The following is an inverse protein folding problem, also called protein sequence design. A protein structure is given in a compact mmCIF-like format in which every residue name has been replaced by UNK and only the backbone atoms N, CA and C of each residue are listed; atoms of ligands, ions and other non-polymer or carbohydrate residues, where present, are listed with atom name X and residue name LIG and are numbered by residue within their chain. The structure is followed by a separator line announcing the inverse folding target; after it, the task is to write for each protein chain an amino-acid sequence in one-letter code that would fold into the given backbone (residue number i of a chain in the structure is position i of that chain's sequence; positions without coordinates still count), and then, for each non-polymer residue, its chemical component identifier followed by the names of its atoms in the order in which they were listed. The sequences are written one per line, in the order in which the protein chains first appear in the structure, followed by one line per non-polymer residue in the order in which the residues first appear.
data_IF_288287097629
#
_entry.id   IF_288287097629
#
_cell.length_a   1.000
_cell.length_b   1.000
_cell.length_c   1.000
_cell.angle_alpha   90.00
_cell.angle_beta   90.00
_cell.angle_gamma   90.00
#
_symmetry.space_group_name_H-M   'P 1'
#
loop_
_entity.id
_entity.type
_entity.pdbx_description
1 polymer ?
#
# COMPACT_ATOMS: atom_id res chain seq x y z
N UNK A 1 55.83 7.96 54.67
CA UNK A 1 56.68 6.46 54.11
C UNK A 1 56.23 6.85 52.78
N UNK A 2 57.23 7.22 52.00
CA UNK A 2 58.12 6.26 50.78
C UNK A 2 56.90 5.30 49.87
N UNK A 3 57.01 5.39 48.63
CA UNK A 3 57.68 5.91 47.64
C UNK A 3 57.18 5.50 46.26
N UNK A 4 57.08 6.36 45.55
CA UNK A 4 57.67 7.21 44.07
C UNK A 4 57.90 6.36 42.96
N UNK A 5 57.55 7.37 42.00
CA UNK A 5 58.36 6.76 40.67
C UNK A 5 57.77 5.47 39.99
N UNK A 6 57.01 5.36 38.47
CA UNK A 6 57.80 5.70 37.47
C UNK A 6 56.61 6.20 36.05
N UNK A 7 56.38 6.71 34.97
CA UNK A 7 57.20 7.97 34.73
C UNK A 7 57.03 8.91 33.48
N UNK A 8 57.61 9.61 33.36
CA UNK A 8 57.26 11.04 32.02
C UNK A 8 58.52 10.12 31.46
N UNK A 9 58.21 10.66 30.25
CA UNK A 9 59.25 10.57 29.11
C UNK A 9 58.05 9.97 27.46
N UNK A 10 57.67 11.66 26.64
CA UNK A 10 58.31 11.36 25.22
C UNK A 10 57.55 13.14 25.16
N UNK A 11 58.28 13.84 25.30
CA UNK A 11 59.28 14.61 24.34
C UNK A 11 58.57 14.21 22.93
N UNK A 12 58.47 15.39 22.04
CA UNK A 12 58.84 16.71 22.00
C UNK A 12 58.91 17.31 20.50
N UNK A 13 57.92 18.28 19.77
CA UNK A 13 58.11 18.74 18.70
C UNK A 13 57.55 20.22 18.26
N UNK A 14 58.93 21.26 18.71
CA UNK A 14 58.89 22.69 17.97
C UNK A 14 57.85 23.92 18.63
N UNK A 15 58.11 24.55 18.68
CA UNK A 15 59.36 25.49 19.11
C UNK A 15 58.91 26.92 18.86
N UNK A 16 58.75 28.03 18.98
CA UNK A 16 58.75 29.49 19.07
C UNK A 16 58.41 30.52 17.62
N UNK A 17 58.10 31.63 17.79
CA UNK A 17 58.00 32.49 18.44
C UNK A 17 57.37 33.94 17.47
N UNK A 18 56.76 34.78 18.27
CA UNK A 18 56.41 35.63 17.13
C UNK A 18 55.44 37.38 18.19
N UNK A 19 55.55 37.40 19.38
CA UNK A 19 55.36 38.35 19.42
C UNK A 19 56.10 39.65 19.31
N UNK A 20 55.18 40.86 18.22
CA UNK A 20 55.83 41.55 17.69
C UNK A 20 54.78 42.78 17.27
N UNK A 21 54.39 43.55 18.75
CA UNK A 21 53.18 44.83 18.56
C UNK A 21 54.22 46.20 18.13
N UNK A 22 53.34 46.43 16.90
CA UNK A 22 53.69 48.07 16.34
C UNK A 22 52.80 48.94 16.27
N UNK A 23 52.81 50.07 16.58
CA UNK A 23 51.29 51.04 16.84
C UNK A 23 51.32 51.66 15.26
N UNK A 24 50.17 51.42 14.73
CA UNK A 24 49.40 52.19 13.17
C UNK A 24 48.31 51.58 13.00
N UNK A 25 47.29 52.56 13.17
CA UNK A 25 45.77 52.27 12.80
C UNK A 25 45.97 52.71 10.60
N UNK A 26 44.80 52.47 9.81
CA UNK A 26 43.31 51.49 9.78
C UNK A 26 43.71 50.25 9.58
N UNK A 27 42.29 49.11 10.22
CA UNK A 27 41.37 48.48 9.04
C UNK A 27 40.91 47.49 10.29
N UNK A 28 39.55 48.20 9.68
CA UNK A 28 38.62 47.39 10.13
C UNK A 28 38.58 45.58 10.14
N UNK A 29 38.69 44.98 10.75
CA UNK A 29 38.47 43.49 10.39
C UNK A 29 36.89 43.12 10.00
N UNK A 30 36.81 42.42 9.05
CA UNK A 30 35.48 41.93 8.45
C UNK A 30 34.90 41.44 9.05
N UNK A 31 35.39 40.76 10.92
CA UNK A 31 34.57 39.80 11.41
C UNK A 31 33.57 40.59 12.27
N UNK A 32 33.40 42.18 12.73
CA UNK A 32 32.26 42.88 12.77
C UNK A 32 31.06 42.33 12.38
N UNK A 33 30.96 41.69 11.00
CA UNK A 33 29.20 41.15 10.75
C UNK A 33 29.03 40.13 10.98
N UNK A 34 29.47 39.33 11.93
CA UNK A 34 28.49 38.02 12.94
C UNK A 34 27.91 38.54 13.43
N UNK A 35 27.09 39.24 13.40
CA UNK A 35 25.97 39.67 14.44
C UNK A 35 24.42 38.59 13.16
N UNK A 36 23.77 37.69 13.75
CA UNK A 36 22.54 37.51 13.64
C UNK A 36 22.18 36.17 13.23
N UNK A 37 21.82 34.91 14.21
CA UNK A 37 20.93 33.83 14.16
C UNK A 37 19.67 34.09 13.59
N UNK A 38 19.01 33.18 13.09
CA UNK A 38 17.84 33.12 12.31
C UNK A 38 17.22 33.86 11.62
N UNK A 39 17.48 33.58 10.10
CA UNK A 39 16.99 34.19 9.03
C UNK A 39 15.93 33.49 8.64
N UNK A 40 14.41 33.99 9.42
CA UNK A 40 12.98 33.07 9.05
C UNK A 40 13.07 33.43 7.19
N UNK A 41 13.51 31.56 6.89
CA UNK A 41 12.95 31.64 5.72
C UNK A 41 11.85 31.89 5.03
N UNK A 42 11.41 33.55 4.65
CA UNK A 42 10.85 33.94 3.51
C UNK A 42 11.30 33.48 2.37
N UNK A 43 11.29 32.31 1.87
CA UNK A 43 11.45 31.42 0.62
C UNK A 43 10.18 31.62 0.55
N UNK A 44 9.21 32.08 -0.88
CA UNK A 44 8.35 32.10 -1.36
C UNK A 44 8.15 30.40 -1.80
N UNK A 45 7.36 29.63 -1.58
CA UNK A 45 7.41 28.04 -2.38
C UNK A 45 7.58 28.31 -3.70
N UNK A 46 8.38 27.70 -4.33
CA UNK A 46 8.59 27.87 -6.09
C UNK A 46 8.06 26.63 -6.57
N UNK A 47 6.87 26.72 -7.42
CA UNK A 47 6.29 25.43 -7.97
C UNK A 47 7.50 24.14 -8.65
N UNK A 48 8.57 24.53 -8.57
CA UNK A 48 9.53 23.52 -8.99
C UNK A 48 10.22 23.12 -7.70
N UNK A 49 9.79 23.02 -5.90
CA UNK A 49 10.73 22.79 -5.15
C UNK A 49 10.19 21.30 -5.00
N UNK A 50 11.52 20.83 -4.58
CA UNK A 50 11.22 18.90 -3.80
C UNK A 50 10.18 18.74 -3.12
N UNK A 51 10.17 19.52 -1.98
CA UNK A 51 8.99 19.53 -0.80
C UNK A 51 7.34 19.83 -1.65
N UNK A 52 7.04 20.21 -2.56
CA UNK A 52 5.82 20.17 -3.79
C UNK A 52 5.65 19.13 -4.61
N UNK A 53 6.73 18.88 -4.70
CA UNK A 53 7.32 17.56 -5.99
C UNK A 53 6.20 16.20 -5.20
N UNK A 54 6.45 16.22 -3.74
CA UNK A 54 5.72 14.79 -2.76
C UNK A 54 4.48 14.34 -3.75
N UNK A 55 4.65 13.06 -3.80
CA UNK A 55 3.61 12.45 -4.89
C UNK A 55 2.41 13.04 -3.59
N UNK A 56 1.42 13.31 -4.02
CA UNK A 56 0.39 13.34 -3.26
C UNK A 56 -0.11 12.18 -2.25
N UNK A 57 -1.03 12.07 -1.29
CA UNK A 57 -1.15 11.11 -0.61
C UNK A 57 -2.08 10.29 -1.79
N UNK A 58 -1.98 8.77 -2.13
CA UNK A 58 -2.21 7.88 -3.10
C UNK A 58 -3.48 8.09 -2.64
N UNK A 59 -4.93 8.70 -3.81
CA UNK A 59 -6.38 8.76 -3.07
C UNK A 59 -7.01 7.52 -2.65
N UNK A 60 -8.10 7.68 -1.68
CA UNK A 60 -8.54 6.48 -1.12
C UNK A 60 -9.27 5.77 -1.70
N UNK A 61 -8.75 4.33 -1.85
CA UNK A 61 -9.73 3.60 -2.80
C UNK A 61 -11.20 3.25 -2.76
N UNK A 62 -11.30 3.65 -1.58
CA UNK A 62 -13.01 3.45 -0.96
C UNK A 62 -13.81 5.02 -1.32
N UNK A 63 -12.93 5.80 -1.12
CA UNK A 63 -14.29 7.51 -1.17
C UNK A 63 -14.97 8.05 -2.62
N UNK A 64 -15.79 8.21 -1.56
CA UNK A 64 -17.46 7.94 -2.85
C UNK A 64 -18.02 6.58 -2.82
N UNK A 65 -17.79 5.64 -2.79
CA UNK A 65 -18.43 4.29 -3.04
C UNK A 65 -19.17 3.99 -2.03
N UNK A 66 -20.16 3.38 -2.18
CA UNK A 66 -21.72 2.99 -1.78
C UNK A 66 -20.72 1.89 -0.35
N UNK A 67 -21.61 1.36 0.50
CA UNK A 67 -21.63 -0.25 1.42
C UNK A 67 -21.54 -0.95 0.33
N UNK A 68 -20.38 -1.83 0.35
CA UNK A 68 -20.82 -3.02 -0.25
C UNK A 68 -19.50 -3.98 0.60
N UNK A 69 -20.03 -5.35 0.62
CA UNK A 69 -19.22 -6.83 0.88
C UNK A 69 -18.04 -6.44 0.77
N UNK A 70 -17.91 -6.00 -0.92
CA UNK A 70 -16.60 -6.07 -1.94
C UNK A 70 -15.88 -4.96 -1.38
N UNK A 71 -16.34 -3.15 -0.67
CA UNK A 71 -15.18 -2.44 -0.48
C UNK A 71 -14.35 -2.99 0.51
N UNK A 72 -14.33 -3.93 1.50
CA UNK A 72 -13.21 -5.05 2.07
C UNK A 72 -12.27 -5.42 1.19
N UNK A 73 -12.62 -5.64 0.07
CA UNK A 73 -11.50 -6.05 -0.58
C UNK A 73 -10.43 -5.18 -1.10
N UNK A 74 -10.93 -3.82 -1.43
CA UNK A 74 -10.10 -2.63 -1.79
C UNK A 74 -8.47 -2.26 -0.87
N UNK A 75 -9.17 -2.86 0.52
CA UNK A 75 -8.20 -3.01 1.20
C UNK A 75 -6.63 -3.05 0.94
N UNK A 76 -5.81 -2.33 1.43
CA UNK A 76 -4.46 -2.62 1.17
C UNK A 76 -3.89 -3.90 2.53
N UNK A 77 -3.25 -4.63 1.41
CA UNK A 77 -2.30 -5.77 2.97
C UNK A 77 -3.06 -6.89 2.99
N UNK A 78 -4.21 -6.70 2.36
CA UNK A 78 -4.97 -8.60 2.58
C UNK A 78 -3.80 -9.57 1.79
N UNK A 79 -4.10 -10.66 2.86
CA UNK A 79 -3.79 -11.97 2.30
C UNK A 79 -4.46 -12.45 0.95
N UNK A 80 -4.30 -13.68 -0.03
CA UNK A 80 -4.64 -14.04 -0.53
C UNK A 80 -5.97 -14.91 0.10
N UNK A 81 -5.99 -15.36 1.00
CA UNK A 81 -6.71 -16.40 2.13
C UNK A 81 -7.91 -14.95 2.42
N UNK A 82 -7.66 -13.89 2.83
CA UNK A 82 -8.81 -13.19 3.36
C UNK A 82 -9.33 -12.51 2.12
N UNK A 83 -8.69 -12.58 0.99
CA UNK A 83 -9.42 -11.81 0.07
C UNK A 83 -10.36 -12.71 -0.27
N UNK A 84 -9.93 -14.51 -0.50
CA UNK A 84 -11.07 -15.25 -0.73
C UNK A 84 -12.03 -15.15 0.13
N UNK A 85 -11.48 -14.81 1.18
CA UNK A 85 -13.12 -15.03 2.53
C UNK A 85 -14.23 -14.13 1.97
N UNK A 86 -13.70 -12.70 1.73
CA UNK A 86 -14.29 -11.91 1.30
C UNK A 86 -15.57 -12.39 0.49
N UNK A 87 -14.68 -12.47 -0.92
CA UNK A 87 -15.24 -13.29 -2.50
C UNK A 87 -16.03 -14.33 -2.03
N UNK A 88 -16.25 -15.21 -1.23
CA UNK A 88 -16.72 -16.36 -0.92
C UNK A 88 -17.55 -16.13 0.04
N UNK A 89 -18.04 -15.17 1.08
CA UNK A 89 -19.18 -14.75 1.88
C UNK A 89 -20.02 -14.01 1.24
N UNK A 90 -19.73 -13.14 -0.21
CA UNK A 90 -20.21 -12.39 -0.85
C UNK A 90 -21.61 -13.50 -1.70
N UNK A 91 -20.41 -14.36 -2.39
CA UNK A 91 -21.57 -15.69 -3.13
C UNK A 91 -22.16 -16.26 -1.75
N UNK A 92 -21.85 -16.32 -0.60
CA UNK A 92 -22.36 -17.28 -0.10
C UNK A 92 -23.66 -16.63 0.85
N UNK A 93 -23.67 -15.18 0.22
CA UNK A 93 -24.73 -14.41 0.31
C UNK A 93 -25.87 -14.21 -0.37
N UNK A 94 -25.08 -14.31 -1.72
CA UNK A 94 -25.70 -14.48 -2.98
C UNK A 94 -26.79 -15.27 -3.12
N UNK A 95 -25.97 -16.27 -2.60
CA UNK A 95 -26.57 -18.00 -2.68
C UNK A 95 -28.08 -17.75 -1.43
N UNK A 96 -27.42 -17.43 -0.39
CA UNK A 96 -28.76 -17.40 0.20
C UNK A 96 -29.88 -17.16 0.39
N UNK A 97 -29.12 -15.57 -0.55
CA UNK A 97 -31.10 -14.60 -0.95
C UNK A 97 -31.68 -15.48 -2.02
N UNK A 98 -30.79 -15.76 -2.90
CA UNK A 98 -31.54 -16.30 -4.24
C UNK A 98 -31.36 -17.88 -4.90
N UNK A 99 -31.15 -18.61 -4.12
CA UNK A 99 -30.43 -20.09 -4.28
C UNK A 99 -30.15 -20.14 -5.29
N UNK A 100 -29.53 -19.45 -6.24
CA UNK A 100 -28.84 -19.64 -7.24
C UNK A 100 -27.32 -19.08 -7.42
N UNK A 101 -26.50 -19.62 -7.57
CA UNK A 101 -24.98 -18.90 -7.73
C UNK A 101 -24.96 -18.07 -9.20
N UNK A 102 -24.70 -16.67 -9.39
CA UNK A 102 -24.27 -16.32 -10.97
C UNK A 102 -23.58 -17.25 -11.48
N UNK A 103 -23.83 -17.43 -13.08
CA UNK A 103 -23.56 -18.22 -14.11
C UNK A 103 -23.68 -17.64 -15.31
N UNK A 104 -22.59 -18.08 -16.35
CA UNK A 104 -21.97 -17.26 -17.58
C UNK A 104 -20.67 -16.53 -17.74
N UNK A 105 -20.89 -15.90 -18.58
CA UNK A 105 -19.98 -15.00 -18.78
C UNK A 105 -19.60 -14.00 -17.87
N UNK A 106 -18.50 -13.74 -17.26
CA UNK A 106 -17.89 -12.20 -16.43
C UNK A 106 -19.04 -11.27 -16.76
N UNK A 107 -19.34 -10.63 -17.57
CA UNK A 107 -20.40 -9.87 -17.95
C UNK A 107 -21.70 -10.55 -17.40
N UNK A 108 -21.81 -11.12 -17.42
CA UNK A 108 -23.39 -11.90 -17.12
C UNK A 108 -23.49 -12.16 -15.40
N UNK A 109 -22.20 -12.30 -14.65
CA UNK A 109 -21.67 -12.57 -13.53
C UNK A 109 -21.73 -10.90 -13.14
N UNK A 110 -21.35 -9.93 -13.29
CA UNK A 110 -21.20 -8.78 -12.93
C UNK A 110 -22.33 -8.04 -13.07
N UNK A 111 -23.61 -8.56 -13.98
CA UNK A 111 -24.50 -7.86 -14.31
C UNK A 111 -25.70 -8.57 -13.30
N UNK A 112 -25.58 -9.86 -13.12
CA UNK A 112 -26.27 -10.16 -11.43
C UNK A 112 -26.01 -9.92 -10.30
N UNK A 113 -24.68 -9.88 -9.75
CA UNK A 113 -24.20 -8.94 -8.72
C UNK A 113 -24.87 -7.76 -8.94
N UNK A 114 -25.02 -7.05 -9.70
CA UNK A 114 -25.46 -5.30 -9.82
C UNK A 114 -26.45 -5.76 -9.91
N UNK A 115 -27.51 -6.28 -9.51
CA UNK A 115 -28.89 -6.42 -8.98
C UNK A 115 -29.48 -7.15 -10.85
N UNK A 116 -28.97 -7.62 -11.74
CA UNK A 116 -29.70 -8.31 -12.69
C UNK A 116 -30.19 -9.86 -12.58
N UNK A 117 -30.96 -10.20 -11.46
CA UNK A 117 -31.25 -11.25 -10.87
C UNK A 117 -32.70 -11.86 -10.92
N UNK A 118 -32.92 -12.78 -10.63
CA UNK A 118 -34.67 -13.10 -10.10
C UNK A 118 -34.98 -12.45 -9.30
N UNK A 119 -34.40 -11.63 -8.31
CA UNK A 119 -34.85 -10.38 -6.96
C UNK A 119 -34.86 -9.44 -7.02
N UNK A 120 -34.34 -9.37 -8.00
CA UNK A 120 -33.52 -7.79 -7.96
C UNK A 120 -32.34 -6.91 -7.02
N UNK A 121 -31.84 -8.12 -6.58
CA UNK A 121 -31.11 -7.06 -5.06
C UNK A 121 -30.01 -7.01 -5.81
N UNK A 122 -29.25 -6.15 -5.29
CA UNK A 122 -27.65 -5.61 -6.44
C UNK A 122 -27.66 -5.52 -4.69
N UNK A 123 -25.68 -6.87 -4.75
CA UNK A 123 -24.83 -6.89 -3.99
C UNK A 123 -24.01 -6.22 -3.86
N UNK A 124 -23.45 -6.09 -5.10
CA UNK A 124 -22.45 -5.17 -5.86
C UNK A 124 -22.74 -3.77 -6.48
N UNK A 125 -22.00 -2.80 -6.44
CA UNK A 125 -22.39 -1.20 -7.18
C UNK A 125 -21.57 -1.52 -8.61
N UNK A 126 -22.61 -1.49 -10.01
CA UNK A 126 -22.33 -1.54 -11.09
C UNK A 126 -20.83 -0.53 -11.09
N UNK A 127 -19.99 -1.02 -11.96
CA UNK A 127 -18.31 -0.69 -11.79
C UNK A 127 -18.03 -0.69 -11.08
N UNK A 128 -18.37 -1.31 -9.67
CA UNK A 128 -17.61 -1.52 -8.83
C UNK A 128 -16.17 -1.60 -8.90
N UNK A 129 -14.81 -0.90 -8.34
CA UNK A 129 -13.19 -1.19 -9.09
C UNK A 129 -12.40 -2.23 -8.48
N UNK A 130 -13.11 -3.41 -7.68
CA UNK A 130 -13.06 -4.61 -7.49
C UNK A 130 -13.58 -5.47 -9.07
N UNK A 131 -14.30 -5.28 -9.87
CA UNK A 131 -14.58 -5.89 -10.65
C UNK A 131 -14.24 -5.66 -11.94
N UNK A 132 -12.94 -6.44 -12.09
CA UNK A 132 -11.90 -6.13 -13.11
C UNK A 132 -12.21 -6.59 -14.27
N UNK A 133 -11.99 -6.75 -15.71
CA UNK A 133 -12.12 -7.69 -16.93
C UNK A 133 -11.96 -9.01 -16.26
N UNK A 134 -12.12 -10.10 -16.16
CA UNK A 134 -12.47 -11.39 -15.68
C UNK A 134 -12.35 -12.01 -14.81
N UNK A 135 -11.88 -11.18 -13.56
CA UNK A 135 -11.83 -11.27 -12.35
C UNK A 135 -12.35 -10.42 -11.31
N UNK A 136 -12.43 -10.99 -10.39
CA UNK A 136 -11.98 -9.81 -8.96
C UNK A 136 -10.60 -9.56 -8.63
N UNK A 137 -10.16 -8.34 -8.96
CA UNK A 137 -9.02 -7.47 -8.95
C UNK A 137 -8.73 -6.44 -7.15
N UNK A 138 -8.00 -6.83 -6.50
CA UNK A 138 -7.77 -5.26 -5.57
C UNK A 138 -7.10 -4.44 -6.03
N UNK A 139 -6.48 -4.25 -6.69
CA UNK A 139 -5.81 -3.52 -7.72
C UNK A 139 -5.83 -3.76 -9.17
N UNK A 140 -5.82 -2.44 -10.54
CA UNK A 140 -4.83 -3.02 -11.39
C UNK A 140 -4.17 -4.22 -11.64
N UNK A 141 -3.11 -4.34 -11.31
CA UNK A 141 -1.99 -4.99 -11.45
C UNK A 141 -1.77 -6.57 -10.21
N UNK A 142 -2.50 -6.36 -8.99
CA UNK A 142 -2.53 -7.79 -8.67
C UNK A 142 -3.34 -8.86 -9.43
N UNK A 143 -2.98 -10.06 -8.82
CA UNK A 143 -3.62 -11.36 -8.94
C UNK A 143 -5.27 -11.47 -8.76
N UNK A 144 -5.78 -11.93 -9.72
CA UNK A 144 -7.13 -12.10 -10.01
C UNK A 144 -7.86 -13.05 -8.97
N UNK A 145 -9.23 -13.39 -8.89
CA UNK A 145 -10.11 -14.00 -8.06
C UNK A 145 -10.95 -14.68 -9.51
N UNK A 146 -10.90 -15.81 -9.72
CA UNK A 146 -11.62 -16.51 -10.71
C UNK A 146 -12.94 -17.29 -10.06
N UNK A 147 -14.30 -17.32 -10.32
CA UNK A 147 -15.15 -18.25 -9.53
C UNK A 147 -15.35 -19.02 -10.56
N UNK A 148 -15.02 -20.68 -10.26
CA UNK A 148 -15.67 -21.58 -10.90
C UNK A 148 -16.38 -22.28 -9.77
N UNK A 149 -17.79 -22.03 -11.01
CA UNK A 149 -19.46 -22.57 -10.39
C UNK A 149 -19.14 -24.13 -10.49
N UNK A 150 -19.28 -24.86 -9.78
CA UNK A 150 -19.90 -26.45 -9.84
C UNK A 150 -20.60 -26.73 -9.95
N UNK A 151 -22.11 -26.13 -8.97
CA UNK A 151 -23.15 -26.15 -8.87
C UNK A 151 -24.01 -25.28 -8.34
N UNK A 152 -24.83 -24.72 -8.83
CA UNK A 152 -25.22 -23.12 -9.08
C UNK A 152 -26.39 -23.26 -8.11
N UNK A 153 -27.11 -24.55 -8.20
CA UNK A 153 -28.34 -24.41 -7.40
C UNK A 153 -27.61 -24.77 -5.77
N UNK A 154 -26.78 -25.85 -5.90
CA UNK A 154 -25.91 -26.46 -4.96
C UNK A 154 -25.67 -25.91 -3.73
N UNK A 155 -25.65 -24.38 -4.47
CA UNK A 155 -24.23 -23.45 -4.05
C UNK A 155 -22.59 -23.66 -3.37
N UNK A 156 -22.43 -24.45 -4.50
CA UNK A 156 -21.03 -24.87 -4.76
C UNK A 156 -20.24 -24.58 -5.49
N UNK A 157 -18.99 -23.87 -5.06
CA UNK A 157 -17.96 -23.06 -6.64
C UNK A 157 -16.67 -23.38 -5.96
N UNK A 158 -15.76 -22.90 -6.57
CA UNK A 158 -14.36 -22.48 -5.77
C UNK A 158 -13.88 -21.22 -6.43
N UNK A 159 -12.88 -20.46 -5.39
CA UNK A 159 -12.84 -19.60 -6.08
C UNK A 159 -10.85 -19.80 -6.34
N UNK A 160 -10.47 -19.12 -7.41
CA UNK A 160 -8.74 -19.51 -7.94
C UNK A 160 -8.19 -17.94 -7.75
N UNK A 161 -7.48 -18.23 -7.01
CA UNK A 161 -6.70 -17.02 -6.63
C UNK A 161 -5.26 -16.96 -7.50
N UNK A 162 -4.93 -15.89 -8.38
CA UNK A 162 -4.42 -16.07 -9.28
C UNK A 162 -2.75 -16.32 -8.31
N UNK A 163 -1.64 -17.15 -9.12
CA UNK A 163 -0.64 -17.22 -8.65
C UNK A 163 0.63 -15.86 -8.91
N UNK A 164 1.60 -15.99 -8.31
CA UNK A 164 2.69 -14.95 -8.61
C UNK A 164 2.80 -14.69 -10.30
N UNK A 165 1.97 -15.57 -11.20
CA UNK A 165 2.43 -15.54 -12.48
C UNK A 165 0.84 -14.81 -12.85
N UNK A 166 -0.01 -14.29 -12.42
CA UNK A 166 -0.85 -13.43 -12.49
C UNK A 166 -2.04 -14.11 -13.87
N UNK A 167 -1.47 -15.66 -13.90
CA UNK A 167 -2.50 -16.55 -14.93
C UNK A 167 -2.98 -17.28 -14.20
N UNK A 168 -4.72 -17.49 -14.51
CA UNK A 168 -5.37 -18.56 -13.94
C UNK A 168 -5.37 -19.93 -14.59
N UNK A 169 -5.54 -20.97 -13.64
CA UNK A 169 -5.09 -22.13 -13.77
C UNK A 169 -4.17 -22.94 -14.05
N UNK A 170 -3.17 -21.83 -13.38
CA UNK A 170 -1.54 -22.36 -13.11
C UNK A 170 -1.49 -23.36 -11.88
N UNK A 171 -0.36 -23.87 -11.76
CA UNK A 171 0.23 -24.55 -10.45
C UNK A 171 0.60 -23.83 -8.98
N UNK A 172 0.34 -22.76 -9.59
CA UNK A 172 0.91 -21.47 -8.56
C UNK A 172 -0.65 -21.01 -7.92
N UNK A 173 -1.47 -21.26 -8.68
CA UNK A 173 -2.88 -20.77 -7.73
C UNK A 173 -2.99 -21.52 -6.56
N UNK A 174 -3.84 -20.55 -5.67
CA UNK A 174 -4.62 -20.61 -4.62
C UNK A 174 -5.76 -21.10 -4.66
N UNK A 175 -6.09 -22.42 -4.68
CA UNK A 175 -7.71 -23.06 -4.46
C UNK A 175 -8.70 -22.95 -3.56
N UNK A 176 -9.71 -22.42 -3.83
CA UNK A 176 -10.75 -22.43 -2.19
C UNK A 176 -11.76 -23.11 -2.26
N UNK A 177 -12.06 -24.22 -1.52
CA UNK A 177 -13.51 -24.69 -2.28
C UNK A 177 -14.19 -24.38 -1.25
N UNK A 178 -16.02 -24.20 -1.64
CA UNK A 178 -17.06 -23.67 -0.83
C UNK A 178 -18.20 -24.72 -0.93
N UNK A 179 -18.74 -25.45 -0.33
CA UNK A 179 -17.97 -25.68 1.06
C UNK A 179 -16.36 -26.24 0.85
N UNK A 180 -15.98 -26.39 2.63
CA UNK A 180 -14.75 -26.32 2.26
C UNK A 180 -14.00 -28.03 2.52
N UNK A 181 -15.00 -29.15 2.90
CA UNK A 181 -14.85 -30.29 2.35
C UNK A 181 -15.58 -31.03 0.91
N UNK A 182 -15.50 -30.17 0.03
CA UNK A 182 -15.51 -30.52 -1.31
C UNK A 182 -14.88 -31.21 -2.10
N UNK A 183 -14.79 -32.29 -2.52
CA UNK A 183 -14.24 -33.25 -2.89
C UNK A 183 -14.07 -33.51 -4.11
N UNK A 184 -13.34 -33.68 -4.87
CA UNK A 184 -13.38 -34.15 -6.52
C UNK A 184 -12.83 -35.10 -7.10
#
# INVERSE_FOLDING_TARGET
MLFLWVGAGLLALIVFVGRVSGPGRPGVPAWLALRGPWQPMNHPLQPGDPILQVPGPLPDPLAGLAPSPLNAFLKPGLTPREQTDIIGQLLLDYWSNLHSLPTGTWEETCAALAGENAKQIAFVERGHPALARDAFRPAADAPGIHIHVISASGGMFQLIHDGPDHKPFTDDDQIRNFPEDLEF
#
